data_IF_805435381883
#
_entry.id   IF_805435381883
#
_cell.length_a   1.000
_cell.length_b   1.000
_cell.length_c   1.000
_cell.angle_alpha   90.00
_cell.angle_beta   90.00
_cell.angle_gamma   90.00
#
_symmetry.space_group_name_H-M   'P 1'
#
loop_
_entity.id
_entity.type
_entity.pdbx_description
1 polymer ?
#
# COMPACT_ATOMS: atom_id res chain seq x y z
N UNK A 1 13.61 -13.16 3.98
CA UNK A 1 13.36 -12.67 3.21
C UNK A 1 15.01 -12.64 2.08
N UNK A 2 15.36 -13.41 0.98
CA UNK A 2 16.14 -12.87 0.24
C UNK A 2 15.63 -12.39 -1.40
N UNK A 3 15.60 -11.48 -1.53
CA UNK A 3 14.63 -10.84 -2.46
C UNK A 3 15.80 -10.92 -3.47
N UNK A 4 15.25 -11.54 -4.58
CA UNK A 4 16.52 -11.50 -5.54
C UNK A 4 16.62 -10.52 -6.32
N UNK A 5 17.39 -10.72 -7.17
CA UNK A 5 18.44 -9.42 -7.56
C UNK A 5 17.03 -8.13 -8.97
N UNK A 6 16.01 -9.14 -8.80
CA UNK A 6 14.96 -7.79 -9.38
C UNK A 6 13.96 -6.94 -8.27
N UNK A 7 14.21 -7.72 -7.04
CA UNK A 7 13.10 -6.80 -5.96
C UNK A 7 13.64 -5.58 -5.34
N UNK A 8 12.90 -4.92 -4.96
CA UNK A 8 12.82 -3.48 -4.19
C UNK A 8 11.88 -3.08 -3.26
N UNK A 9 11.79 -2.16 -2.43
CA UNK A 9 10.68 -1.93 -1.13
C UNK A 9 9.48 -1.53 -2.11
N UNK A 10 9.79 -0.75 -3.51
CA UNK A 10 8.64 -0.61 -4.39
C UNK A 10 7.62 -1.35 -4.88
N UNK A 11 8.27 -2.47 -4.98
CA UNK A 11 7.78 -4.01 -6.24
C UNK A 11 7.56 -4.78 -4.93
N UNK A 12 8.16 -4.68 -3.85
CA UNK A 12 7.62 -5.86 -2.93
C UNK A 12 6.51 -5.38 -1.38
N UNK A 13 6.21 -4.28 -1.81
CA UNK A 13 5.19 -3.57 -1.14
C UNK A 13 3.85 -2.25 -1.92
N UNK A 14 4.23 -3.38 -3.24
CA UNK A 14 3.14 -2.19 -4.49
C UNK A 14 1.78 -2.39 -3.83
N UNK A 15 1.36 -3.62 -3.15
CA UNK A 15 0.07 -3.62 -2.92
C UNK A 15 -0.42 -2.68 -2.07
N UNK A 16 0.83 -1.62 -1.19
CA UNK A 16 0.02 -0.42 -0.61
C UNK A 16 -0.60 0.39 -1.40
N UNK A 17 0.26 0.74 -2.63
CA UNK A 17 -0.11 1.60 -3.45
C UNK A 17 -1.94 1.30 -4.32
N UNK A 18 -1.79 -0.12 -4.65
CA UNK A 18 -2.75 -0.59 -4.89
C UNK A 18 -3.75 -0.41 -3.94
N UNK A 19 -3.50 -0.97 -2.69
CA UNK A 19 -4.64 -0.17 -1.55
C UNK A 19 -5.09 0.88 -1.72
N UNK A 20 -4.10 2.48 -1.45
CA UNK A 20 -4.51 3.76 -1.98
C UNK A 20 -5.30 4.00 -2.84
N UNK A 21 -5.06 3.07 -4.39
CA UNK A 21 -6.17 3.29 -5.25
C UNK A 21 -7.60 2.77 -5.25
N UNK A 22 -7.27 1.84 -4.32
CA UNK A 22 -8.68 0.75 -4.06
C UNK A 22 -9.46 1.32 -3.30
N UNK A 23 -8.74 2.26 -2.37
CA UNK A 23 -9.85 2.77 -0.77
C UNK A 23 -9.96 4.49 -1.37
N UNK A 24 -9.08 5.33 -2.16
CA UNK A 24 -9.17 6.01 -2.24
C UNK A 24 -9.48 7.20 -3.86
N UNK A 25 -9.20 6.05 -4.24
CA UNK A 25 -9.50 6.45 -5.98
C UNK A 25 -8.15 6.69 -6.53
N UNK A 26 -7.94 7.28 -7.75
CA UNK A 26 -6.35 7.44 -8.44
C UNK A 26 -5.67 7.97 -7.85
N UNK A 27 -4.55 8.13 -8.08
CA UNK A 27 -3.07 8.28 -7.45
C UNK A 27 -2.27 8.78 -8.27
N UNK A 28 -1.74 9.84 -8.50
CA UNK A 28 -0.15 10.69 -8.95
C UNK A 28 0.61 11.10 -8.19
N UNK A 29 1.89 10.63 -8.71
CA UNK A 29 2.95 10.99 -7.93
C UNK A 29 3.65 12.05 -8.11
N UNK A 30 3.33 12.99 -7.47
CA UNK A 30 4.02 14.75 -7.13
C UNK A 30 5.60 14.42 -6.36
N UNK A 31 5.77 13.71 -5.59
CA UNK A 31 7.67 13.48 -5.23
C UNK A 31 7.99 12.25 -4.62
N UNK A 32 9.00 12.16 -4.94
CA UNK A 32 9.54 10.79 -4.22
C UNK A 32 10.88 10.59 -3.89
N UNK A 33 11.21 9.84 -2.85
CA UNK A 33 12.17 9.10 -2.61
C UNK A 33 12.90 8.17 -2.22
N UNK A 34 14.33 7.39 -3.37
CA UNK A 34 13.95 6.21 -2.91
C UNK A 34 15.41 6.04 -2.19
N UNK A 35 15.90 5.27 -0.88
CA UNK A 35 17.23 4.76 -0.55
C UNK A 35 17.14 3.17 0.23
N UNK A 36 18.84 3.01 -0.57
CA UNK A 36 19.13 1.68 -0.14
C UNK A 36 20.14 1.90 0.85
N UNK A 37 19.90 1.43 1.75
CA UNK A 37 20.66 1.86 3.18
C UNK A 37 21.91 0.72 3.54
N UNK A 38 21.97 -0.25 2.66
CA UNK A 38 22.99 -1.22 2.56
C UNK A 38 23.06 -2.56 3.74
N UNK A 39 21.85 -2.21 4.44
CA UNK A 39 21.64 -3.23 5.86
C UNK A 39 20.97 -4.83 5.57
N UNK A 40 20.16 -4.39 4.52
CA UNK A 40 19.45 -5.86 3.61
C UNK A 40 20.36 -6.26 2.71
N UNK A 41 20.49 -7.57 2.36
CA UNK A 41 21.03 -8.21 1.04
C UNK A 41 19.86 -8.27 0.04
N UNK A 42 19.83 -6.73 -0.21
CA UNK A 42 18.82 -6.38 -1.27
C UNK A 42 20.06 -5.54 -2.38
N UNK A 43 19.77 -5.44 -3.42
CA UNK A 43 20.38 -4.67 -4.49
C UNK A 43 19.01 -3.44 -5.48
N UNK A 44 18.43 -3.50 -5.08
CA UNK A 44 17.32 -2.33 -5.04
C UNK A 44 17.28 -1.69 -3.27
N UNK A 45 16.62 -0.37 -3.51
CA UNK A 45 16.04 -0.19 -2.35
C UNK A 45 15.06 -0.17 -1.29
N UNK A 46 15.43 -0.19 -0.39
CA UNK A 46 14.92 -0.74 0.84
C UNK A 46 13.94 0.32 2.21
N UNK A 47 13.87 1.63 1.22
CA UNK A 47 13.34 2.57 1.93
C UNK A 47 12.49 3.16 0.76
N UNK A 48 11.14 3.36 0.38
CA UNK A 48 10.70 4.68 0.03
C UNK A 48 9.78 5.49 0.81
N UNK A 49 9.93 6.59 0.16
CA UNK A 49 9.02 7.49 0.92
C UNK A 49 7.88 8.66 -0.57
N UNK A 50 7.03 8.79 -0.21
CA UNK A 50 6.60 9.49 -1.49
C UNK A 50 5.29 10.48 -1.41
N UNK A 51 5.18 11.33 -1.88
CA UNK A 51 3.94 12.56 -1.87
C UNK A 51 2.78 12.22 -3.11
N UNK A 52 2.23 12.28 -2.84
CA UNK A 52 0.75 11.87 -4.54
C UNK A 52 -0.35 12.76 -3.97
N UNK A 53 -0.69 13.01 -5.05
CA UNK A 53 -2.10 13.67 -5.52
C UNK A 53 -3.29 12.76 -5.90
N UNK A 54 -4.74 12.92 -5.34
CA UNK A 54 -6.09 11.99 -5.78
C UNK A 54 -6.23 12.99 -6.39
N UNK A 55 -7.31 11.79 -7.69
CA UNK A 55 -7.78 13.10 -8.66
C UNK A 55 -8.92 13.78 -7.99
N UNK A 56 -9.58 12.90 -6.98
CA UNK A 56 -10.60 13.67 -6.10
C UNK A 56 -10.74 14.79 -5.23
N UNK A 57 -9.27 15.20 -5.24
CA UNK A 57 -8.81 16.19 -4.46
C UNK A 57 -8.50 15.48 -3.01
N UNK A 58 -7.12 16.08 -2.30
CA UNK A 58 -6.24 15.40 -1.61
C UNK A 58 -4.95 14.86 -1.66
N UNK A 59 -4.03 15.11 -0.54
CA UNK A 59 -2.90 13.92 -0.66
C UNK A 59 -2.90 12.88 0.10
N UNK A 60 -1.82 11.95 -0.38
CA UNK A 60 -0.85 11.16 0.43
C UNK A 60 -0.23 11.29 1.11
N UNK A 61 0.47 10.89 1.75
CA UNK A 61 1.83 10.52 2.25
C UNK A 61 1.89 9.19 2.11
N UNK A 62 3.12 8.60 1.52
CA UNK A 62 3.46 7.41 1.65
C UNK A 62 5.09 7.05 2.34
N UNK A 63 5.28 6.33 3.21
CA UNK A 63 6.45 5.51 3.59
C UNK A 63 6.22 3.83 3.15
N UNK A 64 7.29 3.12 2.55
CA UNK A 64 7.29 1.73 2.46
C UNK A 64 8.67 1.57 2.71
N UNK A 65 8.67 0.73 3.90
CA UNK A 65 10.21 -0.06 4.69
C UNK A 65 10.15 -1.30 5.41
N UNK A 66 11.85 -1.73 4.19
CA UNK A 66 11.81 -2.90 4.86
C UNK A 66 12.48 -3.18 6.02
N UNK A 67 13.40 -1.89 6.59
CA UNK A 67 14.39 -2.04 7.70
C UNK A 67 13.58 -2.03 9.23
N UNK A 68 12.12 -2.17 9.03
CA UNK A 68 11.25 -1.99 10.84
C UNK A 68 11.76 -3.29 11.28
N UNK A 69 11.96 -3.36 12.44
CA UNK A 69 12.29 -4.36 13.58
C UNK A 69 11.26 -5.12 13.93
N UNK A 70 9.94 -4.22 13.58
CA UNK A 70 8.76 -4.81 14.30
C UNK A 70 7.58 -4.27 12.94
N UNK A 71 6.66 -5.56 12.56
CA UNK A 71 5.59 -5.40 11.63
C UNK A 71 4.94 -4.05 11.95
N UNK A 72 4.73 -3.26 10.88
CA UNK A 72 4.05 -2.22 10.77
C UNK A 72 3.06 -1.69 9.82
N UNK A 73 2.30 -1.54 9.37
CA UNK A 73 1.34 -1.63 8.47
C UNK A 73 0.10 -0.98 9.00
N UNK A 74 -0.09 0.61 8.94
CA UNK A 74 -0.94 1.35 9.29
C UNK A 74 -1.53 2.45 8.13
N UNK A 75 -2.38 2.72 8.42
CA UNK A 75 -3.15 4.02 7.34
C UNK A 75 -4.17 4.80 8.34
N UNK A 76 -3.67 6.29 8.33
CA UNK A 76 -4.33 7.12 8.84
C UNK A 76 -5.07 8.04 7.26
N UNK A 77 -6.47 8.39 7.47
CA UNK A 77 -7.25 9.02 6.66
C UNK A 77 -7.97 10.04 7.70
N UNK A 78 -7.97 11.44 7.05
CA UNK A 78 -8.18 12.27 7.60
C UNK A 78 -9.70 12.92 6.46
N UNK A 79 -10.64 12.90 6.73
CA UNK A 79 -11.39 13.90 6.13
C UNK A 79 -12.15 15.52 6.78
N UNK A 80 -12.93 16.05 6.03
CA UNK A 80 -14.01 17.19 6.69
C UNK A 80 -14.48 16.94 7.81
N UNK A 81 -14.79 15.87 8.45
CA UNK A 81 -15.77 15.11 9.19
C UNK A 81 -14.66 14.45 10.35
N UNK A 82 -14.20 13.22 9.61
CA UNK A 82 -13.61 12.11 10.14
C UNK A 82 -12.24 12.13 10.08
N UNK A 83 -12.09 11.12 11.33
CA UNK A 83 -10.57 10.78 11.56
C UNK A 83 -10.67 8.98 11.39
N UNK A 84 -9.95 8.20 10.25
CA UNK A 84 -10.08 7.12 10.14
C UNK A 84 -8.66 6.84 10.72
N UNK A 85 -8.16 5.79 11.54
CA UNK A 85 -6.89 4.70 11.75
C UNK A 85 -6.84 3.45 11.14
N UNK A 86 -6.56 2.93 10.97
CA UNK A 86 -6.48 1.35 10.36
C UNK A 86 -5.20 1.00 10.82
N UNK A 87 -5.17 -0.35 11.41
CA UNK A 87 -3.87 -1.39 11.22
C UNK A 87 -4.52 -2.66 10.93
N UNK A 88 -3.44 -2.47 9.64
CA UNK A 88 -4.25 -3.50 8.93
C UNK A 88 -3.34 -4.64 9.71
N UNK A 89 -2.26 -4.96 10.61
CA UNK A 89 -1.51 -6.29 11.08
C UNK A 89 -2.64 -6.94 12.20
N UNK A 90 -3.37 -5.84 12.90
CA UNK A 90 -4.19 -6.51 13.83
C UNK A 90 -5.99 -6.51 13.50
N UNK A 91 -5.70 -5.95 12.08
CA UNK A 91 -6.91 -5.78 11.65
C UNK A 91 -8.24 -4.99 12.05
N UNK A 92 -7.65 -4.24 12.99
CA UNK A 92 -8.68 -3.24 13.43
C UNK A 92 -8.59 -1.58 12.44
N UNK A 93 -9.84 -1.13 12.84
CA UNK A 93 -10.30 0.37 12.43
C UNK A 93 -11.15 1.28 13.57
N UNK A 94 -10.49 2.49 13.55
CA UNK A 94 -11.27 3.17 14.76
C UNK A 94 -11.59 4.56 14.17
N UNK A 95 -12.30 5.15 14.14
CA UNK A 95 -13.01 6.65 13.34
C UNK A 95 -13.60 7.48 14.76
N UNK A 96 -12.73 8.38 14.53
CA UNK A 96 -12.54 9.36 15.58
C UNK A 96 -12.19 9.15 17.16
N UNK A 97 -10.91 8.20 16.86
CA UNK A 97 -10.54 7.89 18.36
C UNK A 97 -11.87 6.46 18.75
N UNK A 98 -12.82 6.14 18.54
CA UNK A 98 -13.58 5.30 18.69
C UNK A 98 -13.31 3.88 17.97
N UNK A 99 -13.53 2.48 18.42
CA UNK A 99 -12.87 1.57 17.62
C UNK A 99 -14.27 1.22 16.65
N UNK A 100 -14.06 0.87 15.23
CA UNK A 100 -15.71 0.91 14.72
C UNK A 100 -15.61 -0.92 14.49
N UNK A 101 -14.23 -1.42 14.14
CA UNK A 101 -13.81 -2.89 14.08
C UNK A 101 -12.44 -3.43 14.11
N UNK A 102 -12.71 -4.35 14.70
CA UNK A 102 -11.34 -5.44 15.16
C UNK A 102 -11.70 -6.56 15.25
N UNK A 103 -11.04 -7.22 14.74
CA UNK A 103 -10.83 -8.63 14.43
C UNK A 103 -9.63 -9.34 13.76
N UNK A 104 -9.42 -10.76 14.30
CA UNK A 104 -8.07 -11.68 13.56
C UNK A 104 -8.38 -11.07 12.25
N UNK A 105 -7.49 -11.51 10.81
CA UNK A 105 -7.31 -11.23 9.45
C UNK A 105 -7.14 -12.69 9.16
N UNK A 106 -8.32 -13.55 8.90
CA UNK A 106 -7.66 -15.14 8.47
C UNK A 106 -7.24 -14.84 6.94
N UNK A 107 -5.58 -15.36 6.86
CA UNK A 107 -4.63 -15.01 5.78
C UNK A 107 -6.18 -15.79 4.39
N UNK A 108 -5.75 -16.96 4.89
CA UNK A 108 -6.67 -17.86 4.12
C UNK A 108 -7.83 -17.95 3.50
N UNK A 109 -8.63 -17.14 4.38
CA UNK A 109 -9.66 -16.84 3.77
C UNK A 109 -9.75 -15.21 2.97
N UNK A 110 -8.85 -14.48 3.02
CA UNK A 110 -8.96 -13.47 2.23
C UNK A 110 -8.23 -13.97 0.95
N UNK A 111 -7.03 -14.98 0.95
CA UNK A 111 -6.80 -15.30 -0.19
C UNK A 111 -7.96 -16.23 -1.02
N UNK A 112 -9.04 -17.09 -0.70
CA UNK A 112 -9.45 -17.50 -0.83
C UNK A 112 -10.74 -17.06 -1.51
N UNK A 113 -11.01 -15.43 -1.04
CA UNK A 113 -11.88 -14.30 -1.42
C UNK A 113 -11.43 -13.94 -2.60
N UNK A 114 -10.17 -13.52 -2.43
CA UNK A 114 -9.31 -12.66 -4.14
C UNK A 114 -9.20 -14.22 -4.81
N UNK A 115 -9.24 -15.13 -4.97
CA UNK A 115 -8.89 -16.27 -5.87
C UNK A 115 -10.72 -16.39 -6.48
N UNK A 116 -11.81 -16.25 -6.05
CA UNK A 116 -12.91 -16.82 -5.87
C UNK A 116 -13.59 -15.03 -6.94
N UNK A 117 -13.19 -13.81 -6.41
CA UNK A 117 -13.44 -13.07 -7.46
C UNK A 117 -12.68 -12.75 -8.31
N UNK A 118 -11.48 -13.10 -8.73
CA UNK A 118 -11.30 -13.53 -10.25
C UNK A 118 -11.70 -14.60 -11.38
N UNK A 119 -12.12 -15.36 -10.58
CA UNK A 119 -12.88 -16.98 -11.12
C UNK A 119 -13.86 -16.32 -11.42
N UNK A 120 -14.55 -15.95 -10.91
CA UNK A 120 -16.36 -15.02 -10.82
C UNK A 120 -16.63 -13.99 -11.40
N UNK A 121 -15.49 -13.41 -12.03
CA UNK A 121 -15.23 -11.90 -12.70
C UNK A 121 -15.71 -10.74 -11.94
N UNK A 122 -15.61 -10.72 -10.65
CA UNK A 122 -16.37 -9.65 -10.08
C UNK A 122 -15.81 -8.39 -9.67
N UNK A 123 -16.20 -7.45 -9.58
CA UNK A 123 -15.74 -5.84 -9.82
C UNK A 123 -14.42 -5.83 -9.02
N UNK A 124 -14.54 -6.36 -8.03
CA UNK A 124 -13.46 -6.34 -6.64
C UNK A 124 -12.09 -6.54 -7.45
N UNK A 125 -12.00 -7.90 -7.93
CA UNK A 125 -10.86 -8.35 -8.27
C UNK A 125 -10.32 -7.23 -9.12
N UNK A 126 -8.57 -6.82 -8.57
CA UNK A 126 -7.63 -5.74 -9.44
C UNK A 126 -7.70 -6.53 -11.20
N UNK A 127 -8.26 -5.47 -11.68
CA UNK A 127 -7.98 -5.10 -13.37
C UNK A 127 -6.11 -5.73 -13.84
N UNK A 128 -6.39 -5.66 -15.05
CA UNK A 128 -4.54 -5.47 -15.91
C UNK A 128 -4.73 -4.08 -15.28
N UNK A 129 -5.25 -2.68 -16.16
CA UNK A 129 -5.33 -1.56 -15.79
C UNK A 129 -4.78 -1.02 -14.59
N UNK A 130 -5.99 -1.43 -13.75
CA UNK A 130 -5.16 -0.87 -11.92
C UNK A 130 -3.58 -1.55 -12.15
N UNK A 131 -3.48 -2.60 -11.90
CA UNK A 131 -1.88 -3.40 -11.65
C UNK A 131 -1.04 -2.19 -12.47
N UNK A 132 -1.16 -2.30 -13.79
CA UNK A 132 -0.47 -1.14 -14.78
C UNK A 132 -0.25 0.43 -14.06
N UNK A 133 -1.23 0.71 -13.27
CA UNK A 133 -1.75 2.03 -12.94
C UNK A 133 -0.44 2.30 -11.86
N UNK A 134 -0.61 1.16 -10.87
CA UNK A 134 0.45 0.91 -9.69
C UNK A 134 1.82 0.73 -10.54
N UNK A 135 1.77 0.12 -11.14
CA UNK A 135 3.64 0.12 -12.03
C UNK A 135 3.75 1.37 -12.78
N UNK A 136 3.23 1.85 -12.72
CA UNK A 136 3.80 3.53 -13.18
C UNK A 136 4.05 4.31 -11.98
N UNK A 137 3.41 4.67 -10.82
CA UNK A 137 3.53 4.81 -9.65
C UNK A 137 4.90 4.93 -9.03
N UNK A 138 5.01 3.07 -9.09
CA UNK A 138 6.47 2.49 -8.84
C UNK A 138 7.52 3.11 -9.72
N UNK A 139 7.56 3.42 -11.04
CA UNK A 139 8.05 4.40 -11.70
C UNK A 139 8.68 5.32 -11.69
N UNK A 140 7.65 6.19 -11.41
CA UNK A 140 7.36 8.02 -11.31
C UNK A 140 8.34 7.78 -9.89
N UNK A 141 7.83 6.71 -8.52
CA UNK A 141 8.38 7.56 -7.36
C UNK A 141 10.12 6.66 -7.51
N UNK A 142 10.76 5.74 -8.49
CA UNK A 142 12.34 5.70 -8.66
C UNK A 142 12.56 6.60 -9.15
N UNK A 143 11.73 7.40 -10.33
CA UNK A 143 12.49 7.98 -11.27
C UNK A 143 12.73 9.69 -10.66
N UNK A 144 11.60 9.95 -9.78
CA UNK A 144 12.17 11.24 -8.77
C UNK A 144 13.33 11.24 -8.25
#
# INVERSE_FOLDING_TARGET
>A
MTAGPAGGVLLELSHELDLIQWLLGRAVVLHGRTFRSGLLEMEREDLAVGLLALDGGGLVGLELNCLDRVQNRTMAVTTDEHFFYLDLIDGSLSCNGETVSSGPVERDEVFAAMHRAVISGQPDACTIDEAMAVLHMVEDLRSL
#
